data_IF_066299652001
#
_entry.id   IF_066299652001
#
_cell.length_a   1.000
_cell.length_b   1.000
_cell.length_c   1.000
_cell.angle_alpha   90.00
_cell.angle_beta   90.00
_cell.angle_gamma   90.00
#
_symmetry.space_group_name_H-M   'P 1'
#
loop_
_entity.id
_entity.type
_entity.pdbx_description
1 polymer ?
#
# COMPACT_ATOMS: atom_id res chain seq x y z
N UNK A 1 -21.05 -9.90 6.85
CA UNK A 1 -19.85 -9.56 6.27
C UNK A 1 -19.66 -10.39 5.36
N UNK A 2 -19.28 -9.97 4.05
CA UNK A 2 -18.55 -11.15 2.63
C UNK A 2 -17.48 -10.72 2.41
N UNK A 3 -16.36 -11.88 2.36
CA UNK A 3 -15.05 -11.51 1.57
C UNK A 3 -15.21 -11.96 0.50
N UNK A 4 -14.94 -11.49 -0.99
CA UNK A 4 -14.36 -11.78 -1.90
C UNK A 4 -12.74 -12.44 -1.51
N UNK A 5 -12.39 -13.66 -2.41
CA UNK A 5 -11.08 -14.11 -2.50
C UNK A 5 -11.24 -15.03 -3.53
N UNK A 6 -9.80 -14.82 -4.28
CA UNK A 6 -9.30 -15.58 -5.24
C UNK A 6 -9.33 -16.95 -5.07
N UNK A 7 -9.17 -17.69 -6.27
CA UNK A 7 -9.08 -19.41 -5.68
C UNK A 7 -7.07 -19.71 -5.47
N UNK A 8 -7.02 -20.42 -4.83
CA UNK A 8 -5.94 -20.73 -4.07
C UNK A 8 -5.12 -19.23 -3.39
N UNK A 9 -5.94 -18.42 -2.65
CA UNK A 9 -5.32 -17.27 -1.89
C UNK A 9 -5.20 -17.96 -0.58
N UNK A 10 -4.22 -17.64 -0.02
CA UNK A 10 -3.86 -17.79 1.73
C UNK A 10 -5.13 -17.18 2.67
N UNK A 11 -5.61 -17.84 3.25
CA UNK A 11 -6.51 -18.10 3.89
C UNK A 11 -6.45 -17.45 5.07
N UNK A 12 -4.87 -17.25 5.96
CA UNK A 12 -4.75 -18.07 7.01
C UNK A 12 -5.67 -16.49 8.11
N UNK A 13 -5.36 -15.47 7.16
CA UNK A 13 -5.96 -13.84 7.91
C UNK A 13 -7.35 -14.14 8.36
N UNK A 14 -8.11 -14.66 7.73
CA UNK A 14 -9.45 -14.40 7.48
C UNK A 14 -10.37 -15.67 7.67
N UNK A 15 -9.50 -17.10 8.41
CA UNK A 15 -9.83 -18.60 8.40
C UNK A 15 -10.86 -18.53 9.25
N UNK A 16 -10.48 -17.67 10.56
CA UNK A 16 -11.29 -17.54 11.67
C UNK A 16 -12.70 -16.84 11.77
N UNK A 17 -12.34 -15.85 11.04
CA UNK A 17 -13.61 -14.81 10.68
C UNK A 17 -15.15 -15.11 10.51
N UNK A 18 -16.30 -15.09 11.07
CA UNK A 18 -18.00 -15.34 10.58
C UNK A 18 -17.71 -14.28 9.55
N UNK A 19 -17.62 -15.30 8.21
CA UNK A 19 -18.11 -13.84 7.25
C UNK A 19 -18.16 -14.86 5.92
N UNK A 20 -19.02 -14.57 5.13
CA UNK A 20 -19.19 -15.24 3.91
C UNK A 20 -18.44 -15.13 3.03
N UNK A 21 -17.66 -16.14 2.41
CA UNK A 21 -16.37 -16.40 1.32
C UNK A 21 -16.74 -16.58 -0.67
N UNK A 22 -16.45 -15.65 -0.79
CA UNK A 22 -16.93 -15.58 -2.25
C UNK A 22 -15.92 -15.64 -2.90
N UNK A 23 -15.45 -16.78 -3.78
CA UNK A 23 -14.69 -16.72 -4.67
C UNK A 23 -14.89 -16.34 -5.80
N UNK A 24 -13.44 -15.44 -6.69
CA UNK A 24 -13.65 -14.45 -7.38
C UNK A 24 -12.63 -13.85 -7.83
N UNK A 25 -12.36 -13.34 -9.00
CA UNK A 25 -10.92 -12.21 -9.26
C UNK A 25 -11.47 -11.02 -9.80
N UNK A 26 -10.82 -9.94 -9.52
CA UNK A 26 -11.14 -8.89 -10.56
C UNK A 26 -11.65 -8.34 -11.47
N UNK A 27 -10.89 -9.40 -12.61
CA UNK A 27 -10.89 -9.55 -14.21
C UNK A 27 -11.79 -10.03 -14.42
N UNK A 28 -12.73 -11.18 -13.47
CA UNK A 28 -14.09 -11.33 -13.85
C UNK A 28 -15.08 -10.87 -13.29
N UNK A 29 -15.88 -10.08 -14.26
CA UNK A 29 -17.22 -9.30 -14.14
C UNK A 29 -18.11 -10.17 -13.16
N UNK A 30 -18.26 -10.98 -13.64
CA UNK A 30 -19.56 -12.17 -13.30
C UNK A 30 -19.20 -12.37 -12.10
N UNK A 31 -18.05 -12.55 -11.38
CA UNK A 31 -17.82 -12.80 -10.21
C UNK A 31 -18.14 -11.94 -9.42
N UNK A 32 -18.02 -10.88 -9.79
CA UNK A 32 -17.81 -9.34 -9.08
C UNK A 32 -18.93 -9.38 -8.56
N UNK A 33 -20.19 -9.17 -9.50
CA UNK A 33 -21.92 -9.19 -9.61
C UNK A 33 -22.37 -9.86 -8.30
N UNK A 34 -21.81 -11.27 -8.63
CA UNK A 34 -21.96 -12.19 -7.67
C UNK A 34 -21.91 -11.67 -6.09
N UNK A 35 -20.54 -11.47 -5.70
CA UNK A 35 -19.88 -11.31 -4.65
C UNK A 35 -20.27 -9.37 -4.03
N UNK A 36 -21.11 -8.77 -5.06
CA UNK A 36 -21.53 -7.58 -4.54
C UNK A 36 -23.41 -7.29 -4.42
N UNK A 37 -23.81 -8.77 -4.93
CA UNK A 37 -25.43 -8.73 -5.28
C UNK A 37 -25.13 -8.86 -2.90
N UNK A 38 -26.18 -7.78 -3.06
CA UNK A 38 -26.93 -7.90 -1.54
C UNK A 38 -25.85 -7.05 -0.37
N UNK A 39 -24.96 -6.26 -0.67
CA UNK A 39 -24.05 -6.15 -0.25
C UNK A 39 -24.42 -4.47 -0.05
N UNK A 40 -24.47 -3.62 0.70
CA UNK A 40 -24.98 -2.22 1.26
C UNK A 40 -23.78 -1.47 1.28
N UNK A 41 -22.06 -1.77 1.40
CA UNK A 41 -20.90 -0.95 1.09
C UNK A 41 -19.97 -2.04 0.68
N UNK A 42 -19.02 -1.54 0.46
CA UNK A 42 -17.78 -2.27 -0.73
C UNK A 42 -16.76 -1.47 0.08
N UNK A 43 -15.67 -2.22 0.59
CA UNK A 43 -14.29 -2.29 0.72
C UNK A 43 -13.54 -2.81 -0.29
N UNK A 44 -12.88 -1.73 -1.51
CA UNK A 44 -12.42 -2.23 -2.79
C UNK A 44 -10.67 -2.38 -2.44
N UNK A 45 -10.01 -3.01 -1.63
CA UNK A 45 -8.63 -3.27 -0.67
C UNK A 45 -7.82 -3.71 -2.11
N UNK A 46 -8.33 -4.56 -2.65
CA UNK A 46 -7.84 -5.86 -3.25
C UNK A 46 -6.84 -4.84 -4.37
N UNK A 47 -5.83 -4.97 -4.95
CA UNK A 47 -4.68 -4.73 -5.93
C UNK A 47 -3.69 -5.48 -5.89
N UNK A 48 -2.68 -5.03 -7.21
CA UNK A 48 -1.19 -5.80 -7.38
C UNK A 48 -0.87 -5.04 -7.22
N UNK A 49 0.54 -5.22 -5.89
CA UNK A 49 0.74 -3.96 -5.42
C UNK A 49 2.22 -4.72 -5.66
N UNK A 50 3.16 -5.18 -6.41
CA UNK A 50 4.02 -5.97 -6.64
C UNK A 50 5.04 -4.84 -7.68
N UNK A 51 6.32 -4.44 -6.95
CA UNK A 51 7.23 -3.27 -7.60
C UNK A 51 7.44 -3.41 -8.90
N UNK A 52 7.53 -4.71 -9.22
CA UNK A 52 8.16 -5.01 -10.22
C UNK A 52 7.34 -6.70 -10.51
N UNK A 53 7.13 -6.91 -11.89
CA UNK A 53 6.36 -7.75 -12.85
C UNK A 53 7.09 -7.91 -14.10
N UNK A 54 6.86 -8.77 -14.69
CA UNK A 54 7.36 -9.10 -15.97
C UNK A 54 6.20 -9.11 -17.15
N UNK A 55 5.33 -9.00 -16.87
CA UNK A 55 3.78 -8.63 -17.66
C UNK A 55 3.37 -7.23 -17.00
N UNK A 56 3.29 -6.02 -17.25
CA UNK A 56 2.99 -5.04 -16.43
C UNK A 56 1.33 -5.14 -17.06
N UNK A 57 1.05 -5.96 -18.03
CA UNK A 57 -0.65 -5.89 -18.67
C UNK A 57 -1.49 -6.11 -17.49
N UNK A 58 -0.97 -7.14 -17.12
CA UNK A 58 -1.59 -8.00 -16.00
C UNK A 58 -1.89 -7.17 -14.68
N UNK A 59 -1.10 -5.91 -14.49
CA UNK A 59 -1.16 -5.25 -13.02
C UNK A 59 -2.25 -4.34 -13.51
N UNK A 60 -2.04 -3.98 -15.15
CA UNK A 60 -3.13 -2.70 -15.61
C UNK A 60 -4.40 -3.22 -15.54
N UNK A 61 -4.72 -4.54 -15.86
CA UNK A 61 -6.29 -4.92 -15.56
C UNK A 61 -6.46 -5.74 -14.46
N UNK A 62 -5.42 -6.09 -13.68
CA UNK A 62 -5.93 -5.64 -11.98
C UNK A 62 -6.52 -4.48 -11.41
N UNK A 63 -5.24 -3.59 -11.51
CA UNK A 63 -5.87 -2.64 -11.01
C UNK A 63 -6.76 -1.59 -11.60
N UNK A 64 -6.73 -1.08 -12.73
CA UNK A 64 -7.28 -0.30 -13.31
C UNK A 64 -8.38 -0.95 -13.92
N UNK A 65 -8.61 -2.14 -14.53
CA UNK A 65 -9.95 -2.26 -15.48
C UNK A 65 -10.94 -3.47 -14.27
N UNK A 66 -9.60 -4.10 -12.86
CA UNK A 66 -10.55 -4.44 -11.71
C UNK A 66 -11.74 -3.39 -11.07
N UNK A 67 -10.79 -2.10 -10.78
CA UNK A 67 -11.89 -1.59 -10.43
C UNK A 67 -12.43 -0.78 -10.94
N UNK A 68 -12.52 -0.83 -12.62
CA UNK A 68 -13.96 -0.54 -13.14
C UNK A 68 -14.68 -1.54 -12.60
N UNK A 69 -14.66 -2.64 -12.89
CA UNK A 69 -15.46 -3.60 -12.92
C UNK A 69 -15.82 -3.78 -11.55
N UNK A 70 -15.42 -3.67 -10.48
CA UNK A 70 -16.13 -3.66 -9.14
C UNK A 70 -16.95 -2.15 -9.19
N UNK A 71 -16.80 -0.90 -9.27
CA UNK A 71 -17.53 0.20 -9.08
C UNK A 71 -19.20 -0.36 -10.07
N UNK A 72 -18.73 -0.83 -11.47
CA UNK A 72 -20.21 -1.35 -11.90
C UNK A 72 -20.74 -2.14 -11.62
N UNK A 73 -20.09 -2.88 -11.31
CA UNK A 73 -21.15 -4.19 -10.19
C UNK A 73 -21.27 -3.85 -8.82
N UNK A 74 -20.69 -2.49 -8.39
CA UNK A 74 -21.55 -2.04 -6.96
C UNK A 74 -22.49 -1.13 -7.24
N UNK A 75 -22.72 -0.20 -8.67
CA UNK A 75 -23.63 0.99 -9.32
C UNK A 75 -24.74 -0.27 -9.62
N UNK A 76 -24.58 -1.15 -10.68
CA UNK A 76 -26.01 -2.54 -10.37
C UNK A 76 -26.29 -3.03 -9.75
N UNK A 77 -25.97 -3.22 -8.66
CA UNK A 77 -26.26 -4.32 -7.20
C UNK A 77 -26.57 -2.91 -6.24
N UNK A 78 -26.79 -2.37 -6.25
CA UNK A 78 -27.60 -1.45 -5.69
C UNK A 78 -26.85 -0.76 -4.76
N UNK A 79 -25.63 -0.73 -4.67
CA UNK A 79 -24.36 -0.65 -3.57
C UNK A 79 -24.12 0.85 -3.17
N UNK A 80 -24.67 1.31 -1.73
CA UNK A 80 -24.97 2.75 -0.92
C UNK A 80 -23.41 3.37 -0.90
N UNK A 81 -22.35 2.69 -1.13
CA UNK A 81 -21.17 3.67 -0.47
C UNK A 81 -19.74 2.76 -1.29
N UNK A 82 -18.89 2.80 -1.95
CA UNK A 82 -18.05 2.62 -2.09
C UNK A 82 -16.52 2.58 -1.26
N UNK A 83 -15.67 2.30 -0.77
CA UNK A 83 -14.32 2.76 -0.08
C UNK A 83 -13.13 2.51 -1.05
N UNK A 84 -12.68 2.87 -1.57
CA UNK A 84 -11.73 2.95 -2.92
C UNK A 84 -9.99 2.86 -1.81
N UNK A 85 -9.58 1.85 -2.16
CA UNK A 85 -8.01 1.67 -1.18
C UNK A 85 -6.87 1.97 -2.80
N UNK A 86 -6.83 3.03 -2.62
CA UNK A 86 -5.66 3.88 -3.29
C UNK A 86 -4.72 3.39 -2.09
N UNK A 87 -3.35 4.75 -2.95
CA UNK A 87 -2.11 4.43 -2.26
C UNK A 87 -1.10 6.04 -2.53
N UNK A 88 -0.43 6.26 -1.00
CA UNK A 88 0.22 7.70 -1.29
C UNK A 88 1.21 7.29 -2.09
N UNK A 89 1.29 6.37 -3.03
CA UNK A 89 2.20 6.02 -4.08
C UNK A 89 1.43 7.12 -5.56
N UNK A 90 0.24 7.29 -5.53
CA UNK A 90 -0.42 7.76 -6.14
C UNK A 90 -0.29 9.66 -5.94
N UNK A 91 0.49 10.18 -5.10
CA UNK A 91 0.45 11.68 -4.46
C UNK A 91 1.45 12.14 -5.28
N UNK A 92 1.55 13.45 -5.27
CA UNK A 92 2.80 14.61 -5.66
C UNK A 92 3.31 14.84 -4.37
N UNK A 93 4.71 14.80 -4.83
CA UNK A 93 6.12 14.95 -3.43
C UNK A 93 6.47 16.76 -3.97
N UNK A 94 6.17 17.15 -3.22
CA UNK A 94 6.95 18.97 -3.26
C UNK A 94 8.69 18.87 -3.44
N UNK A 95 8.74 19.41 -3.98
CA UNK A 95 10.60 19.62 -4.41
C UNK A 95 11.07 20.46 -3.14
N UNK A 96 10.08 21.20 -2.86
CA UNK A 96 10.57 23.08 -2.16
C UNK A 96 10.11 22.39 -0.22
N UNK A 97 10.21 21.16 0.32
CA UNK A 97 10.50 20.60 1.72
C UNK A 97 9.42 21.04 2.49
N UNK A 98 8.33 21.20 1.68
CA UNK A 98 6.49 21.04 2.46
C UNK A 98 6.53 19.78 1.95
N UNK A 99 5.75 19.00 3.36
CA UNK A 99 4.85 17.62 3.33
C UNK A 99 3.59 17.80 2.11
N UNK A 100 3.47 16.63 1.28
CA UNK A 100 2.62 16.54 -0.12
C UNK A 100 1.51 16.25 1.03
N UNK A 101 0.57 16.84 0.11
CA UNK A 101 -0.82 16.47 0.87
C UNK A 101 -1.93 15.91 -0.68
N UNK A 102 -3.23 15.76 -0.38
CA UNK A 102 -4.05 15.87 -1.36
C UNK A 102 -3.99 16.94 -2.69
N UNK A 103 -3.95 17.91 -2.53
CA UNK A 103 -4.27 18.96 -3.20
C UNK A 103 -2.47 19.17 -3.85
N UNK A 104 -1.49 18.38 -3.37
CA UNK A 104 -0.60 18.63 -4.04
C UNK A 104 -0.20 17.87 -5.94
N UNK A 105 0.02 18.77 -6.86
CA UNK A 105 0.27 18.17 -7.83
C UNK A 105 0.60 17.41 -8.52
N UNK A 106 0.36 16.47 -9.40
CA UNK A 106 0.59 15.00 -9.77
C UNK A 106 -0.15 14.59 -10.96
N UNK A 107 0.14 14.16 -11.78
CA UNK A 107 0.14 13.31 -12.85
C UNK A 107 1.02 12.21 -13.20
N UNK A 108 0.26 11.50 -14.22
CA UNK A 108 0.91 10.53 -15.20
C UNK A 108 2.18 10.28 -14.76
N UNK A 109 2.87 11.19 -15.64
CA UNK A 109 3.90 11.64 -15.85
C UNK A 109 5.53 11.18 -14.67
N UNK A 110 4.27 11.94 -13.92
CA UNK A 110 5.58 11.70 -12.13
C UNK A 110 5.44 10.24 -11.67
N UNK A 111 4.30 9.27 -12.13
CA UNK A 111 4.37 8.04 -11.84
C UNK A 111 5.84 7.15 -12.18
N UNK A 112 6.59 6.95 -11.14
CA UNK A 112 7.73 5.76 -11.48
C UNK A 112 7.52 4.67 -11.62
N UNK A 113 7.46 3.58 -12.31
CA UNK A 113 6.96 2.13 -12.45
C UNK A 113 5.69 2.00 -12.81
N UNK A 114 5.17 1.05 -13.20
CA UNK A 114 4.32 0.30 -13.88
C UNK A 114 3.03 -0.03 -12.20
N UNK A 115 3.63 -0.17 -11.06
CA UNK A 115 2.67 0.24 -10.03
C UNK A 115 2.44 0.96 -9.94
N UNK A 116 2.83 2.63 -8.90
CA UNK A 116 2.48 4.06 -9.40
C UNK A 116 1.49 4.44 -10.04
N UNK A 117 1.94 3.91 -11.84
CA UNK A 117 1.04 4.55 -12.87
C UNK A 117 0.08 3.60 -13.00
N UNK A 118 -0.55 2.82 -12.62
CA UNK A 118 -1.69 1.63 -12.19
C UNK A 118 -2.54 1.86 -11.10
N UNK A 119 -1.90 2.07 -9.79
CA UNK A 119 -2.29 2.92 -9.31
C UNK A 119 -3.14 4.24 -9.27
N UNK A 120 -2.34 5.27 -9.32
CA UNK A 120 -2.97 6.55 -10.54
C UNK A 120 -4.20 6.18 -11.02
N UNK A 121 -3.78 5.58 -12.12
CA UNK A 121 -5.09 5.23 -13.23
C UNK A 121 -6.31 4.95 -12.77
N UNK A 122 -6.18 3.57 -11.64
CA UNK A 122 -7.53 3.16 -10.54
C UNK A 122 -7.18 4.51 -9.98
N UNK A 123 -7.22 5.24 -9.70
CA UNK A 123 -7.59 6.09 -8.33
C UNK A 123 -8.29 7.22 -9.67
N UNK A 124 -8.14 7.86 -10.62
CA UNK A 124 -8.74 8.47 -11.60
C UNK A 124 -10.17 7.82 -11.98
N UNK A 125 -10.41 6.43 -12.10
CA UNK A 125 -11.35 5.98 -12.52
C UNK A 125 -12.63 6.31 -11.20
N UNK A 126 -12.28 6.08 -10.37
CA UNK A 126 -12.65 5.93 -8.63
C UNK A 126 -13.27 7.34 -8.65
N UNK A 127 -12.47 8.55 -8.19
CA UNK A 127 -12.60 9.71 -8.75
C UNK A 127 -13.91 10.18 -9.26
N UNK A 128 -13.54 9.68 -10.49
CA UNK A 128 -14.68 9.95 -11.94
C UNK A 128 -16.18 9.50 -11.65
N UNK A 129 -15.70 8.51 -10.59
CA UNK A 129 -17.32 7.43 -10.60
C UNK A 129 -17.65 8.12 -9.10
N UNK A 130 -16.85 8.73 -8.33
CA UNK A 130 -17.43 9.60 -7.45
C UNK A 130 -18.02 10.87 -7.66
N UNK A 131 -17.21 11.65 -8.92
CA UNK A 131 -17.77 12.77 -9.30
C UNK A 131 -19.12 12.56 -10.39
N UNK A 132 -19.57 11.24 -11.29
CA UNK A 132 -20.17 11.05 -12.08
C UNK A 132 -21.76 10.71 -11.00
N UNK A 133 -21.83 10.76 -9.48
CA UNK A 133 -22.56 10.66 -8.88
C UNK A 133 -22.78 9.43 -7.95
N UNK A 134 -21.93 8.19 -8.26
CA UNK A 134 -21.65 7.42 -7.31
C UNK A 134 -21.60 7.94 -5.86
N UNK A 135 -21.66 7.12 -4.71
CA UNK A 135 -20.65 7.45 -3.55
C UNK A 135 -19.40 6.91 -3.63
N UNK A 136 -18.56 7.20 -3.68
CA UNK A 136 -16.99 6.44 -3.68
C UNK A 136 -16.29 7.85 -2.86
N UNK A 137 -15.71 7.50 -1.70
CA UNK A 137 -14.79 7.28 -1.20
C UNK A 137 -13.31 6.84 -1.18
N UNK A 138 -11.82 7.64 -1.70
CA UNK A 138 -11.09 7.40 -1.56
C UNK A 138 -9.77 7.58 -0.47
N UNK A 139 -9.50 6.27 0.39
CA UNK A 139 -8.22 6.83 1.17
C UNK A 139 -7.02 6.21 0.23
N UNK A 140 -6.16 6.69 0.73
CA UNK A 140 -4.59 6.54 0.30
C UNK A 140 -3.95 6.35 1.48
N UNK A 141 -3.69 4.94 1.83
CA UNK A 141 -2.79 4.57 2.59
C UNK A 141 -1.49 5.08 2.36
N UNK A 142 -0.52 4.99 4.00
CA UNK A 142 0.89 5.68 3.48
C UNK A 142 1.65 3.84 3.36
N UNK A 143 2.78 3.70 4.23
CA UNK A 143 2.87 2.43 4.56
C UNK A 143 2.74 1.98 5.99
N UNK A 144 1.80 1.19 5.75
CA UNK A 144 1.25 0.18 6.86
C UNK A 144 2.08 -1.03 7.59
N UNK A 145 2.33 -0.81 8.85
CA UNK A 145 3.30 -1.66 9.29
C UNK A 145 2.37 -2.27 10.19
N UNK A 146 2.74 -4.05 10.79
CA UNK A 146 1.90 -4.25 12.13
C UNK A 146 2.07 -6.37 11.63
N UNK A 147 1.32 -6.82 12.47
CA UNK A 147 0.84 -8.28 12.34
C UNK A 147 0.31 -8.37 10.98
N UNK A 148 0.72 -10.03 10.83
CA UNK A 148 -0.42 -10.24 9.56
C UNK A 148 -0.02 -10.12 8.47
N UNK A 149 1.15 -9.98 8.58
CA UNK A 149 2.05 -9.45 6.49
C UNK A 149 2.22 -11.16 6.39
N UNK A 150 1.57 -11.95 6.01
CA UNK A 150 1.62 -13.26 5.71
C UNK A 150 2.62 -13.01 4.48
N UNK A 151 2.03 -12.11 3.19
CA UNK A 151 3.42 -12.24 2.19
C UNK A 151 4.09 -10.64 2.67
N UNK A 152 5.02 -11.07 3.23
CA UNK A 152 5.69 -9.65 3.45
C UNK A 152 5.51 -8.42 2.22
N UNK A 153 4.85 -7.48 2.40
CA UNK A 153 4.91 -6.44 2.16
C UNK A 153 6.16 -5.16 1.80
N UNK A 154 6.20 -4.93 0.77
CA UNK A 154 7.79 -4.11 0.92
C UNK A 154 8.23 -3.43 2.04
N UNK A 155 7.22 -2.96 2.88
CA UNK A 155 7.58 -2.52 4.49
C UNK A 155 7.84 -3.66 5.09
N UNK A 156 7.09 -4.60 5.25
CA UNK A 156 7.07 -5.55 6.23
C UNK A 156 8.81 -6.48 6.05
N UNK A 157 9.64 -6.39 4.38
CA UNK A 157 10.25 -6.85 4.36
C UNK A 157 11.81 -6.09 4.66
N UNK A 158 11.15 -5.28 5.22
CA UNK A 158 12.66 -3.64 6.20
C UNK A 158 12.21 -4.61 6.88
N UNK A 159 11.71 -5.30 8.27
CA UNK A 159 10.86 -6.18 9.52
C UNK A 159 12.04 -7.12 9.06
N UNK A 160 11.58 -7.96 8.26
CA UNK A 160 12.37 -9.33 8.56
C UNK A 160 13.62 -9.52 7.65
N UNK A 161 13.95 -7.97 6.57
CA UNK A 161 15.79 -8.15 6.64
C UNK A 161 16.02 -8.02 7.85
N UNK A 162 15.60 -7.23 8.52
CA UNK A 162 16.35 -5.92 9.67
C UNK A 162 16.73 -7.39 10.54
N UNK A 163 15.80 -8.23 11.17
CA UNK A 163 15.63 -9.33 11.59
C UNK A 163 16.87 -10.51 11.35
N UNK A 164 16.61 -11.07 9.95
CA UNK A 164 17.85 -11.57 9.54
C UNK A 164 19.56 -10.88 9.47
N UNK A 165 19.81 -9.50 9.80
CA UNK A 165 20.42 -8.62 9.83
C UNK A 165 21.21 -8.75 8.24
N UNK A 166 20.48 -8.47 7.31
CA UNK A 166 20.67 -7.59 5.90
C UNK A 166 20.77 -6.65 5.49
N UNK A 167 20.85 -5.63 6.74
CA UNK A 167 21.71 -4.30 6.94
C UNK A 167 22.82 -3.96 6.75
N UNK A 168 23.57 -4.05 6.18
CA UNK A 168 25.15 -3.73 6.52
C UNK A 168 24.73 -2.33 6.71
N UNK A 169 24.02 -1.73 5.37
CA UNK A 169 24.31 -0.12 5.50
C UNK A 169 22.56 0.24 4.72
N UNK A 170 22.70 1.60 5.01
CA UNK A 170 21.47 2.30 4.67
C UNK A 170 21.67 2.74 3.08
N UNK A 171 20.13 3.25 2.79
CA UNK A 171 20.47 4.43 1.90
C UNK A 171 19.48 5.72 2.28
N UNK A 172 19.89 7.02 2.08
CA UNK A 172 19.09 8.21 2.40
C UNK A 172 17.90 8.27 1.80
N UNK A 173 16.71 8.03 2.52
CA UNK A 173 15.20 7.71 1.99
C UNK A 173 14.46 7.46 3.44
N UNK A 174 13.18 7.87 2.97
CA UNK A 174 12.03 8.11 3.91
C UNK A 174 10.61 7.36 3.65
N UNK A 175 9.47 7.22 4.45
CA UNK A 175 8.60 6.91 4.21
C UNK A 175 7.83 7.64 5.40
N UNK A 176 6.59 7.60 5.07
CA UNK A 176 5.38 7.60 5.95
C UNK A 176 5.22 6.02 6.64
N UNK A 177 5.03 6.04 7.78
CA UNK A 177 5.29 4.62 8.04
C UNK A 177 3.54 4.72 9.08
N UNK A 178 2.56 3.89 9.56
CA UNK A 178 1.19 4.37 9.88
C UNK A 178 1.07 2.65 9.94
N UNK A 179 0.31 2.64 11.52
CA UNK A 179 -0.08 1.53 11.97
C UNK A 179 -0.97 0.81 11.20
N UNK A 180 -1.27 -0.22 10.96
CA UNK A 180 -2.08 -1.26 10.42
C UNK A 180 -3.62 -1.09 10.83
N UNK A 181 -3.55 -1.30 11.76
CA UNK A 181 -4.63 -1.43 12.78
C UNK A 181 -5.40 0.23 12.29
N UNK A 182 -4.71 1.21 13.29
CA UNK A 182 -5.09 2.59 12.61
C UNK A 182 -5.70 2.69 11.14
N UNK A 183 -4.89 2.14 10.01
CA UNK A 183 -5.18 2.39 8.63
C UNK A 183 -6.39 1.90 8.40
N UNK A 184 -6.59 0.18 8.86
CA UNK A 184 -8.36 -0.30 9.10
C UNK A 184 -9.25 0.69 9.47
N UNK A 185 -8.95 1.22 10.62
CA UNK A 185 -9.93 2.08 11.18
C UNK A 185 -9.98 3.65 10.25
N UNK A 186 -8.88 3.90 9.84
CA UNK A 186 -9.10 5.06 8.69
C UNK A 186 -10.02 4.69 7.63
N UNK A 187 -9.76 3.60 7.10
CA UNK A 187 -11.30 2.82 5.92
C UNK A 187 -12.57 2.91 7.05
N UNK A 188 -12.69 2.73 8.13
CA UNK A 188 -14.12 2.63 8.83
C UNK A 188 -14.89 4.13 8.75
N UNK A 189 -13.57 5.03 9.50
CA UNK A 189 -13.43 6.51 9.35
C UNK A 189 -14.53 6.99 8.12
N UNK A 190 -13.70 7.00 7.34
CA UNK A 190 -13.52 6.80 5.69
C UNK A 190 -15.28 6.56 5.00
N UNK A 191 -15.75 5.20 5.62
CA UNK A 191 -16.88 5.02 5.46
C UNK A 191 -18.30 5.83 5.78
N UNK A 192 -18.13 5.98 7.56
CA UNK A 192 -18.87 7.09 7.93
C UNK A 192 -18.82 8.73 8.20
N UNK A 193 -17.69 8.94 7.59
CA UNK A 193 -17.42 10.29 7.92
C UNK A 193 -17.02 11.16 5.99
N UNK A 194 -16.52 10.34 5.10
CA UNK A 194 -15.66 10.72 4.20
C UNK A 194 -16.36 11.14 3.02
N UNK A 195 -16.22 12.00 2.50
CA UNK A 195 -16.93 12.73 1.47
C UNK A 195 -17.12 12.32 0.39
N UNK A 196 -17.79 11.79 -0.49
CA UNK A 196 -18.02 11.44 -1.86
C UNK A 196 -17.20 12.02 -2.77
N UNK A 197 -16.63 11.12 -3.71
CA UNK A 197 -15.41 11.97 -5.03
C UNK A 197 -14.00 12.61 -4.20
N UNK A 198 -13.93 12.66 -2.58
CA UNK A 198 -12.70 13.15 -2.23
C UNK A 198 -11.81 11.78 -1.35
N UNK A 199 -10.35 12.05 -1.48
CA UNK A 199 -9.41 11.54 -1.45
C UNK A 199 -8.57 12.06 0.42
N UNK A 200 -8.45 10.50 0.89
CA UNK A 200 -7.80 11.24 1.90
C UNK A 200 -6.93 10.22 2.36
N UNK A 201 -5.58 10.72 2.89
CA UNK A 201 -3.94 10.21 3.40
C UNK A 201 -4.19 9.54 4.47
N UNK A 202 -4.29 8.73 4.38
CA UNK A 202 -3.95 7.74 5.96
C UNK A 202 -2.93 7.62 6.35
N UNK A 203 -2.30 8.25 6.91
CA UNK A 203 -0.41 8.01 7.24
C UNK A 203 -0.26 8.34 8.90
N UNK A 204 0.66 8.22 9.19
CA UNK A 204 1.60 8.34 10.21
C UNK A 204 2.51 8.83 10.16
N UNK A 205 3.89 8.51 11.07
CA UNK A 205 4.98 9.37 11.43
C UNK A 205 5.82 9.53 10.21
N UNK A 206 5.87 10.31 9.48
CA UNK A 206 7.24 10.86 8.34
C UNK A 206 8.77 10.11 9.37
N UNK A 207 9.11 9.19 8.48
CA UNK A 207 10.20 8.95 9.46
C UNK A 207 11.40 8.40 8.09
N UNK A 208 12.79 8.70 8.29
CA UNK A 208 14.08 8.15 7.49
C UNK A 208 14.10 6.76 7.49
N UNK A 209 14.44 6.09 6.51
CA UNK A 209 14.81 4.55 6.67
C UNK A 209 15.73 4.54 7.77
N UNK A 210 16.78 5.52 8.02
CA UNK A 210 17.62 5.37 9.27
C UNK A 210 17.16 4.91 11.09
N UNK A 211 15.76 6.15 10.50
CA UNK A 211 15.51 6.32 12.01
C UNK A 211 14.58 5.15 12.23
N UNK A 212 13.90 4.24 10.95
CA UNK A 212 12.93 3.12 11.17
C UNK A 212 13.95 1.86 11.49
N UNK A 213 15.07 1.99 10.96
CA UNK A 213 16.29 0.73 11.27
C UNK A 213 16.76 0.89 12.65
N UNK A 214 16.54 2.58 13.31
CA UNK A 214 16.92 2.55 14.75
C UNK A 214 16.22 1.98 15.67
N UNK A 215 14.56 2.49 15.58
CA UNK A 215 13.84 1.89 16.35
C UNK A 215 13.49 0.66 16.35
N UNK A 216 13.44 -0.05 15.15
CA UNK A 216 14.02 -1.82 15.33
C UNK A 216 15.08 -2.46 16.29
N UNK A 217 16.20 -1.78 15.71
CA UNK A 217 17.26 -1.90 16.39
C UNK A 217 17.05 -1.34 18.31
N UNK A 218 16.24 -1.11 18.74
CA UNK A 218 15.55 -0.78 20.25
C UNK A 218 14.84 -1.93 20.68
N UNK A 219 13.82 -2.32 19.61
CA UNK A 219 12.88 -3.04 19.79
C UNK A 219 13.35 -4.67 19.85
N UNK A 220 14.35 -4.91 18.88
CA UNK A 220 14.88 -6.33 18.71
C UNK A 220 16.17 -6.41 19.65
N UNK A 221 16.65 -5.12 20.01
CA UNK A 221 18.56 -5.25 20.66
C UNK A 221 19.81 -5.47 19.48
N UNK A 222 19.00 -5.46 18.31
CA UNK A 222 20.28 -5.99 17.26
C UNK A 222 20.57 -4.47 16.98
N UNK A 223 22.23 -4.65 16.28
CA UNK A 223 22.75 -3.59 15.64
C UNK A 223 22.13 -2.64 14.54
N UNK A 224 22.22 -1.37 14.81
CA UNK A 224 21.89 -0.73 13.67
C UNK A 224 22.56 -0.44 12.65
N UNK A 225 22.33 -0.55 11.65
CA UNK A 225 23.75 0.11 10.29
C UNK A 225 23.51 1.68 10.39
N UNK A 226 25.75 1.76 10.60
CA UNK A 226 25.70 2.95 10.94
C UNK A 226 26.38 3.76 9.64
N UNK A 227 26.81 2.88 8.37
CA UNK A 227 27.38 3.12 6.86
C UNK A 227 26.29 3.33 6.01
N UNK A 228 26.11 4.78 5.28
CA UNK A 228 24.92 5.72 4.46
C UNK A 228 25.53 5.19 3.26
N UNK A 229 24.88 4.41 2.16
CA UNK A 229 24.71 4.23 0.48
C UNK A 229 25.23 5.22 -0.35
N UNK A 230 25.87 5.72 -0.96
CA UNK A 230 25.23 6.98 -1.76
C UNK A 230 24.67 6.56 -3.01
N UNK A 231 23.72 7.47 -3.56
CA UNK A 231 23.03 6.99 -4.46
C UNK A 231 23.32 6.25 -5.77
N UNK A 232 24.14 6.66 -6.31
CA UNK A 232 24.95 6.17 -7.35
C UNK A 232 25.19 4.49 -7.27
N UNK A 233 25.61 4.05 -6.27
CA UNK A 233 26.43 2.81 -5.78
C UNK A 233 25.25 2.07 -5.40
N UNK A 234 23.93 2.63 -5.11
CA UNK A 234 22.51 1.97 -4.89
C UNK A 234 21.56 1.90 -5.96
N UNK A 235 22.40 2.26 -7.05
CA UNK A 235 21.45 2.56 -8.54
C UNK A 235 22.29 1.56 -9.43
N UNK A 236 23.26 1.55 -8.76
CA UNK A 236 24.46 0.60 -9.68
C UNK A 236 23.84 -1.08 -9.59
N UNK A 237 23.70 -1.50 -7.66
CA UNK A 237 23.21 -2.39 -7.21
C UNK A 237 21.63 -2.83 -7.74
N UNK A 238 20.81 -1.63 -7.79
CA UNK A 238 19.59 -1.94 -8.63
C UNK A 238 19.71 -2.51 -10.06
N UNK A 239 20.69 -1.88 -11.03
CA UNK A 239 20.21 -2.42 -12.27
C UNK A 239 20.59 -3.96 -12.19
N UNK A 240 22.06 -4.39 -11.46
CA UNK A 240 22.54 -5.62 -11.55
C UNK A 240 21.89 -6.59 -11.08
N UNK A 241 21.00 -6.26 -9.75
CA UNK A 241 20.05 -7.11 -9.55
C UNK A 241 18.93 -7.16 -10.37
N UNK A 242 18.45 -6.22 -10.73
CA UNK A 242 17.11 -6.09 -11.76
C UNK A 242 17.55 -7.36 -13.05
N UNK A 243 18.36 -6.76 -13.47
CA UNK A 243 19.07 -7.74 -14.97
C UNK A 243 19.34 -9.32 -14.02
N UNK A 244 20.14 -9.39 -13.43
CA UNK A 244 20.72 -10.63 -13.07
C UNK A 244 19.38 -11.53 -12.45
N UNK A 245 18.62 -11.08 -11.34
CA UNK A 245 17.81 -11.39 -10.75
C UNK A 245 16.15 -11.69 -11.64
N UNK A 246 16.26 -10.41 -12.09
CA UNK A 246 14.86 -10.27 -12.81
C UNK A 246 15.01 -11.08 -13.98
N UNK A 247 15.66 -10.61 -14.69
CA UNK A 247 15.37 -10.75 -16.82
C UNK A 247 16.15 -12.45 -16.31
N UNK A 248 17.65 -12.65 -15.88
CA UNK A 248 18.68 -13.91 -16.25
C UNK A 248 17.26 -15.03 -15.42
N UNK A 249 17.74 -15.01 -13.52
CA UNK A 249 17.09 -15.91 -12.83
C UNK A 249 15.26 -16.04 -12.96
N UNK A 250 14.67 -14.99 -13.36
CA UNK A 250 13.39 -15.17 -13.50
C UNK A 250 12.30 -14.98 -12.00
N UNK A 251 13.03 -14.53 -11.54
CA UNK A 251 12.86 -13.69 -9.92
C UNK A 251 12.41 -12.62 -9.19
N UNK A 252 11.79 -12.39 -8.83
CA UNK A 252 11.72 -10.93 -7.87
C UNK A 252 12.82 -10.29 -7.62
N UNK A 253 13.58 -9.31 -8.48
CA UNK A 253 14.83 -8.78 -7.25
C UNK A 253 14.74 -7.87 -6.09
N UNK A 254 15.39 -7.98 -5.39
CA UNK A 254 15.34 -7.04 -3.87
C UNK A 254 14.88 -5.66 -4.54
N UNK A 255 16.00 -5.24 -4.96
CA UNK A 255 16.43 -3.71 -5.44
C UNK A 255 16.16 -3.87 -6.81
N UNK A 256 15.17 -2.97 -7.34
CA UNK A 256 14.73 -2.61 -8.81
C UNK A 256 15.30 -1.29 -8.81
N UNK A 257 15.37 -0.99 -9.97
CA UNK A 257 15.67 0.50 -10.29
C UNK A 257 14.75 1.55 -10.25
N UNK A 258 13.86 1.39 -10.68
CA UNK A 258 12.68 2.05 -9.93
C UNK A 258 12.12 1.78 -8.34
N UNK A 259 12.74 0.92 -7.95
CA UNK A 259 12.29 0.94 -6.44
C UNK A 259 13.41 2.19 -6.29
N UNK A 260 14.82 2.00 -6.46
CA UNK A 260 16.08 3.27 -5.95
C UNK A 260 15.87 4.59 -6.51
N UNK A 261 14.95 4.64 -7.71
CA UNK A 261 14.45 6.16 -8.14
C UNK A 261 13.24 6.80 -7.39
N UNK A 262 12.54 5.63 -6.84
CA UNK A 262 11.36 6.46 -5.99
C UNK A 262 12.01 6.82 -4.22
N UNK A 263 13.19 6.17 -4.20
CA UNK A 263 13.72 6.02 -2.61
C UNK A 263 14.64 6.82 -2.73
N UNK A 264 14.64 7.74 -3.85
CA UNK A 264 15.90 9.21 -3.62
C UNK A 264 14.76 10.55 -3.33
N UNK A 265 13.50 10.02 -3.45
CA UNK A 265 13.17 10.92 -2.29
C UNK A 265 11.95 10.41 -1.34
N UNK A 266 12.09 11.39 -0.13
CA UNK A 266 11.84 10.95 0.88
C UNK A 266 10.06 11.08 1.03
N UNK A 267 9.47 10.41 1.11
CA UNK A 267 7.61 10.01 0.89
C UNK A 267 6.93 10.43 2.48
N UNK A 268 7.20 12.07 2.63
CA UNK A 268 6.78 12.61 3.56
C UNK A 268 5.23 13.14 3.16
N UNK A 269 4.27 13.16 3.93
CA UNK A 269 3.19 13.15 3.89
C UNK A 269 2.06 14.00 4.86
N UNK A 270 1.55 14.56 4.77
CA UNK A 270 0.60 15.65 6.06
C UNK A 270 -0.95 14.36 5.76
N UNK A 271 -0.95 13.97 6.75
CA UNK A 271 -3.31 13.95 7.23
C UNK A 271 -3.76 14.75 7.69
N UNK A 272 -3.24 15.92 7.22
CA UNK A 272 -4.22 16.77 8.43
C UNK A 272 -5.30 17.58 7.85
N UNK A 273 -6.10 16.61 6.12
CA UNK A 273 -7.14 16.27 5.69
C UNK A 273 -7.97 15.29 6.28
N UNK A 274 -7.74 14.20 7.01
CA UNK A 274 -7.73 13.34 7.39
C UNK A 274 -8.31 13.53 8.93
N UNK A 275 -7.35 13.85 9.55
CA UNK A 275 -7.55 14.67 11.10
C UNK A 275 -9.04 15.46 11.10
N UNK A 276 -8.64 16.60 10.34
CA UNK A 276 -10.01 17.25 10.34
C UNK A 276 -11.30 16.48 10.01
N UNK A 277 -11.55 15.75 8.84
CA UNK A 277 -12.74 15.67 8.09
C UNK A 277 -13.05 14.35 8.82
N UNK A 278 -11.82 13.12 9.35
CA UNK A 278 -12.54 11.99 9.40
C UNK A 278 -12.48 11.80 11.12
N UNK A 279 -11.66 12.73 11.50
CA UNK A 279 -11.38 12.56 13.05
C UNK A 279 -10.21 11.56 13.15
N UNK A 280 -9.16 11.44 11.81
CA UNK A 280 -8.08 10.74 12.09
C UNK A 280 -6.96 11.27 13.38
N UNK A 281 -6.35 10.22 13.72
CA UNK A 281 -5.35 10.68 15.19
C UNK A 281 -4.12 9.69 14.42
N UNK A 282 -2.71 10.89 13.88
CA UNK A 282 -1.71 10.00 14.26
C UNK A 282 -1.32 9.37 15.37
N UNK A 283 -1.29 8.35 15.48
CA UNK A 283 0.01 7.14 16.67
C UNK A 283 1.22 7.04 16.37
N UNK A 284 2.43 7.06 17.34
CA UNK A 284 3.58 6.60 17.15
C UNK A 284 3.47 4.73 16.69
N UNK A 285 4.56 4.45 15.84
CA UNK A 285 4.32 3.56 15.14
C UNK A 285 5.72 2.55 15.90
N UNK A 286 5.91 2.93 16.88
CA UNK A 286 7.11 2.10 17.92
C UNK A 286 5.63 0.55 18.06
N UNK A 287 4.82 0.65 18.53
CA UNK A 287 3.70 -0.55 19.05
C UNK A 287 3.29 -1.30 17.66
N UNK A 288 3.07 -0.64 17.05
CA UNK A 288 2.90 -1.74 15.13
C UNK A 288 4.21 -1.76 14.86
N UNK A 289 5.59 -1.34 15.32
CA UNK A 289 6.50 -1.96 14.81
C UNK A 289 7.09 -3.24 15.68
N UNK A 290 6.76 -3.13 16.91
CA UNK A 290 6.76 -4.33 17.86
C UNK A 290 5.81 -5.64 18.01
N UNK A 291 4.33 -4.89 17.26
CA UNK A 291 3.95 -6.25 16.69
C UNK A 291 4.25 -7.12 15.57
N UNK A 292 4.83 -5.91 14.34
CA UNK A 292 4.87 -6.45 13.24
C UNK A 292 6.72 -7.48 13.96
N UNK A 293 7.34 -6.89 14.56
CA UNK A 293 8.44 -7.73 15.12
C UNK A 293 8.10 -9.53 15.44
N UNK A 294 7.07 -8.87 16.53
CA UNK A 294 6.88 -10.46 17.31
C UNK A 294 5.90 -11.30 16.64
N UNK A 295 5.58 -10.60 15.82
CA UNK A 295 4.61 -11.81 14.70
C UNK A 295 5.22 -12.90 13.36
N UNK A 296 6.63 -11.71 13.17
CA UNK A 296 7.03 -12.59 12.21
C UNK A 296 8.36 -13.44 12.92
N UNK A 297 8.67 -13.34 14.06
CA UNK A 297 9.87 -14.07 14.74
C UNK A 297 8.66 -15.37 14.99
N UNK A 298 7.15 -15.34 15.66
CA UNK A 298 6.27 -16.17 15.92
C UNK A 298 5.73 -17.18 14.67
N UNK A 299 5.61 -16.65 13.41
CA UNK A 299 5.36 -17.55 12.28
C UNK A 299 6.64 -18.02 11.29
N UNK A 300 7.80 -17.51 11.97
CA UNK A 300 9.22 -18.77 11.35
C UNK A 300 9.49 -17.66 10.51
N UNK A 301 9.26 -16.39 10.09
CA UNK A 301 9.61 -15.40 9.05
C UNK A 301 11.54 -15.14 8.89
N UNK A 302 11.93 -15.27 10.40
CA UNK A 302 12.68 -14.63 10.71
C UNK A 302 13.46 -15.34 12.09
#
# INVERSE_FOLDING_TARGET
>A
MRLLVRSGSDLRNIQDLKADRVTGDLRDAKSLKLAASGCEVIFHVAADYRLWVRDPEEMYRSNVEGTRAILEAARESGVRRVVYTSSVATMGFNSNGHLADERSPVSLANMIGHYKRSKFMAEQVAIEAGRSGMDVVVVNPTTPVGERDIKPTPTGRIVVDFLKKKFPAYVDTGLNLVDVTECARGHVAALEKGTSGERYILGGENLTLKQILDKLAVITGLPSPKVRVPYVVALATGVVDQVVTGYIRKREPRATIDAVRMGRKKMFVSSGKAERDLGWKIVPVDAALRRAVDWFQANGYA
#
